data_IF_299621842563
#
_entry.id   IF_299621842563
#
_cell.length_a   1.000
_cell.length_b   1.000
_cell.length_c   1.000
_cell.angle_alpha   90.00
_cell.angle_beta   90.00
_cell.angle_gamma   90.00
#
_symmetry.space_group_name_H-M   'P 1'
#
loop_
_entity.id
_entity.type
_entity.pdbx_description
1 polymer ?
#
# COMPACT_ATOMS: atom_id res chain seq x y z
N UNK A 1 11.68 -25.00 -10.99
CA UNK A 1 11.72 -24.34 -11.13
C UNK A 1 13.02 -23.42 -9.82
N UNK A 2 13.68 -22.43 -10.00
CA UNK A 2 14.85 -21.63 -8.60
C UNK A 2 14.13 -20.99 -8.10
N UNK A 3 13.58 -21.04 -6.93
CA UNK A 3 13.11 -20.17 -5.82
C UNK A 3 14.43 -18.56 -6.46
N UNK A 4 13.40 -17.90 -6.91
CA UNK A 4 14.83 -16.87 -6.62
C UNK A 4 14.53 -15.71 -5.22
N UNK A 5 15.56 -15.67 -4.62
CA UNK A 5 15.37 -15.05 -3.41
C UNK A 5 16.71 -14.07 -3.67
N UNK A 6 16.09 -12.93 -2.55
CA UNK A 6 17.20 -11.32 -2.88
C UNK A 6 16.48 -10.76 -1.41
N UNK A 7 17.69 -10.15 -0.60
CA UNK A 7 17.52 -9.66 0.12
C UNK A 7 16.91 -7.97 -0.32
N UNK A 8 15.70 -7.60 0.89
CA UNK A 8 15.85 -5.58 0.49
C UNK A 8 15.97 -5.74 1.76
N UNK A 9 16.15 -4.05 1.16
CA UNK A 9 17.02 -3.23 2.42
C UNK A 9 16.17 -2.15 2.40
N UNK A 10 16.31 -1.31 3.54
CA UNK A 10 15.85 0.36 3.78
C UNK A 10 14.37 -0.05 4.48
N UNK A 11 14.40 1.25 5.05
CA UNK A 11 13.52 1.71 5.99
C UNK A 11 12.34 2.92 5.69
N UNK A 12 11.30 2.74 5.20
CA UNK A 12 10.52 3.59 4.57
C UNK A 12 9.44 4.13 5.27
N UNK A 13 9.28 5.78 5.42
CA UNK A 13 8.05 6.40 6.37
C UNK A 13 6.92 5.94 5.11
N UNK A 14 5.61 5.45 5.96
CA UNK A 14 4.15 4.87 5.26
C UNK A 14 3.70 6.14 4.30
N UNK A 15 3.84 7.25 4.67
CA UNK A 15 3.15 8.65 4.80
C UNK A 15 4.36 9.81 4.74
N UNK A 16 4.17 10.32 3.61
CA UNK A 16 4.77 11.69 3.38
C UNK A 16 4.14 12.94 4.01
N UNK A 17 4.56 13.49 5.58
CA UNK A 17 3.67 14.59 5.92
C UNK A 17 4.08 16.12 4.87
N UNK A 18 5.21 15.77 4.61
CA UNK A 18 5.43 17.33 3.63
C UNK A 18 5.19 17.30 2.31
N UNK A 19 4.96 15.99 1.39
CA UNK A 19 3.70 15.54 0.44
C UNK A 19 2.38 16.01 0.72
N UNK A 20 2.39 15.66 1.78
CA UNK A 20 0.68 15.30 2.26
C UNK A 20 0.22 17.38 2.16
N UNK A 21 1.03 18.22 2.82
CA UNK A 21 1.08 19.41 3.20
C UNK A 21 0.75 20.13 1.95
N UNK A 22 2.02 19.70 0.84
CA UNK A 22 1.77 20.47 -0.53
C UNK A 22 0.69 20.25 -1.11
N UNK A 23 0.21 18.85 -0.99
CA UNK A 23 -1.17 18.51 -1.59
C UNK A 23 -2.17 19.44 -1.21
N UNK A 24 -2.64 19.75 -0.19
CA UNK A 24 -3.18 20.52 0.64
C UNK A 24 -3.18 22.06 -0.17
N UNK A 25 -1.61 22.30 -0.23
CA UNK A 25 -1.54 23.87 -0.43
C UNK A 25 -1.60 24.19 -2.06
N UNK A 26 -1.70 23.09 -2.73
CA UNK A 26 -1.51 23.06 -4.14
C UNK A 26 -2.86 23.87 -4.96
N UNK A 27 -2.20 24.63 -5.84
CA UNK A 27 -2.82 25.30 -7.20
C UNK A 27 -3.41 24.22 -7.96
N UNK A 28 -4.42 24.56 -8.84
CA UNK A 28 -4.50 23.44 -10.20
C UNK A 28 -3.74 23.29 -11.29
N UNK A 29 -2.34 24.36 -11.17
CA UNK A 29 -1.40 24.49 -12.01
C UNK A 29 -0.60 23.24 -11.09
N UNK A 30 0.17 22.99 -9.75
CA UNK A 30 0.54 22.60 -8.72
C UNK A 30 0.20 21.11 -9.01
N UNK A 31 -1.23 20.98 -9.25
CA UNK A 31 -1.76 19.48 -9.00
C UNK A 31 -0.84 18.64 -10.16
N UNK A 32 -1.78 19.32 -11.41
CA UNK A 32 -0.98 18.74 -12.55
C UNK A 32 1.06 18.64 -12.53
N UNK A 33 1.44 20.09 -12.33
CA UNK A 33 3.01 19.86 -12.57
C UNK A 33 3.67 19.07 -11.42
N UNK A 34 3.59 18.80 -9.69
CA UNK A 34 4.21 18.34 -8.98
C UNK A 34 3.32 17.10 -9.08
N UNK A 35 1.94 16.61 -9.11
CA UNK A 35 1.15 15.50 -8.31
C UNK A 35 1.11 14.29 -9.52
N UNK A 36 1.35 15.45 -11.00
CA UNK A 36 0.57 14.63 -11.92
C UNK A 36 -0.59 14.71 -12.07
N UNK A 37 -1.32 15.22 -11.79
CA UNK A 37 -2.80 15.17 -11.64
C UNK A 37 -3.15 15.40 -13.05
N UNK A 38 -4.14 14.47 -13.44
CA UNK A 38 -5.46 14.81 -14.38
C UNK A 38 -6.63 15.03 -14.34
N UNK A 39 -7.00 16.03 -15.05
CA UNK A 39 -8.32 16.87 -15.29
C UNK A 39 -9.34 15.66 -15.66
N UNK A 40 -10.38 14.91 -15.25
CA UNK A 40 -11.61 14.74 -15.20
C UNK A 40 -12.96 14.97 -15.32
N UNK A 41 -13.35 15.42 -16.17
CA UNK A 41 -14.88 16.49 -16.12
C UNK A 41 -14.47 17.91 -14.81
N UNK A 42 -15.22 18.02 -13.76
CA UNK A 42 -14.65 18.90 -12.77
C UNK A 42 -13.53 18.39 -11.62
N UNK A 43 -13.09 17.37 -11.78
CA UNK A 43 -12.32 16.75 -10.85
C UNK A 43 -10.99 16.62 -11.81
N UNK A 44 -9.79 16.45 -10.61
CA UNK A 44 -8.23 15.59 -10.79
C UNK A 44 -8.12 14.42 -9.68
N UNK A 45 -8.01 13.67 -10.89
CA UNK A 45 -7.51 12.66 -10.71
C UNK A 45 -5.92 12.01 -10.05
N UNK A 46 -4.91 11.69 -9.08
CA UNK A 46 -4.39 11.70 -8.72
C UNK A 46 -3.65 9.92 -9.08
N UNK A 47 -2.51 10.21 -9.57
CA UNK A 47 -2.09 8.60 -9.94
C UNK A 47 -1.67 8.57 -8.59
N UNK A 48 -1.51 7.13 -8.00
CA UNK A 48 -1.59 5.78 -7.17
C UNK A 48 0.27 6.45 -6.72
N UNK A 49 1.03 6.86 -7.61
CA UNK A 49 2.12 7.23 -7.41
C UNK A 49 2.67 8.66 -6.63
N UNK A 50 1.99 9.87 -6.83
CA UNK A 50 1.66 10.49 -5.90
C UNK A 50 0.64 10.91 -5.07
N UNK A 51 0.39 9.98 -4.58
CA UNK A 51 -0.98 10.09 -3.38
C UNK A 51 -0.01 9.99 -2.04
N UNK A 52 0.24 10.86 -1.09
CA UNK A 52 1.07 11.31 -0.04
C UNK A 52 0.66 10.04 0.96
N UNK A 53 -0.48 9.41 1.38
CA UNK A 53 -0.49 8.56 2.04
C UNK A 53 -0.56 7.07 2.03
N UNK A 54 0.17 6.66 0.50
CA UNK A 54 1.09 5.36 0.32
C UNK A 54 2.17 5.73 0.44
N UNK A 55 2.91 4.32 0.68
CA UNK A 55 4.69 4.25 0.16
C UNK A 55 4.67 3.49 -1.42
N UNK A 56 4.74 3.45 -1.97
CA UNK A 56 5.19 2.70 -3.03
C UNK A 56 6.82 2.09 -2.92
N UNK A 57 7.24 0.76 -2.22
CA UNK A 57 8.74 0.48 -2.76
C UNK A 57 8.93 -0.15 -4.12
N UNK A 58 9.46 0.20 -4.43
CA UNK A 58 9.79 -0.50 -5.99
C UNK A 58 10.82 -1.78 -5.83
N UNK A 59 10.56 -2.99 -6.13
CA UNK A 59 11.21 -4.23 -6.22
C UNK A 59 12.02 -4.35 -7.03
N UNK A 60 12.78 -3.35 -7.97
CA UNK A 60 13.74 -3.34 -8.46
C UNK A 60 13.45 -3.63 -10.09
N UNK A 61 12.78 -4.67 -9.87
CA UNK A 61 12.05 -5.25 -11.25
C UNK A 61 10.39 -6.18 -11.01
N UNK A 62 9.87 -6.09 -12.84
CA UNK A 62 8.62 -6.90 -12.51
C UNK A 62 8.91 -8.56 -12.54
N UNK A 63 7.84 -8.72 -11.08
CA UNK A 63 7.46 -10.43 -10.23
C UNK A 63 6.51 -11.04 -10.99
N UNK A 64 6.47 -12.14 -11.27
CA UNK A 64 4.65 -12.97 -11.58
C UNK A 64 4.25 -12.49 -9.65
N UNK A 65 2.77 -12.49 -9.87
CA UNK A 65 2.24 -12.22 -8.34
C UNK A 65 2.08 -14.02 -7.65
N UNK A 66 2.07 -14.69 -8.66
CA UNK A 66 1.38 -16.24 -8.22
C UNK A 66 3.14 -16.44 -7.26
N UNK A 67 2.55 -16.95 -6.34
CA UNK A 67 3.82 -17.49 -5.29
C UNK A 67 4.67 -16.36 -4.53
N UNK A 68 4.76 -15.02 -4.94
CA UNK A 68 5.25 -14.19 -4.67
C UNK A 68 5.45 -13.74 -3.27
N UNK A 69 6.54 -13.46 -2.46
CA UNK A 69 6.25 -13.36 -0.99
C UNK A 69 7.37 -12.76 -0.31
N UNK A 70 7.69 -11.27 0.00
CA UNK A 70 8.14 -10.76 0.96
C UNK A 70 7.90 -11.10 2.26
N UNK A 71 9.14 -12.07 2.67
CA UNK A 71 9.43 -12.43 4.03
C UNK A 71 9.72 -11.68 4.75
N UNK A 72 9.08 -11.47 6.07
CA UNK A 72 9.95 -10.78 7.67
C UNK A 72 9.94 -9.23 7.16
N UNK A 73 9.05 -8.81 6.83
CA UNK A 73 8.61 -7.35 6.82
C UNK A 73 8.21 -6.88 7.98
N UNK A 74 8.86 -6.23 9.36
CA UNK A 74 8.87 -5.59 10.33
C UNK A 74 8.18 -4.13 10.13
N UNK A 75 6.70 -3.83 10.84
CA UNK A 75 6.73 -3.14 11.48
C UNK A 75 6.34 -1.99 12.37
N UNK A 76 7.24 -0.65 12.57
CA UNK A 76 7.15 -0.03 13.92
C UNK A 76 6.10 1.40 13.69
N UNK A 77 5.56 0.99 14.88
CA UNK A 77 4.40 1.75 15.11
C UNK A 77 3.57 1.35 16.03
N UNK A 78 2.33 2.35 16.12
CA UNK A 78 0.79 2.04 17.42
C UNK A 78 0.68 1.11 16.61
N UNK A 79 1.10 -0.64 16.07
CA UNK A 79 0.27 -1.69 15.47
C UNK A 79 -0.39 -2.45 16.40
N UNK A 80 -0.87 -2.10 17.36
CA UNK A 80 -1.44 -2.66 18.66
C UNK A 80 -2.13 -2.02 18.54
N UNK A 81 -2.92 -1.01 18.40
CA UNK A 81 -4.07 -0.35 18.87
C UNK A 81 -5.12 -0.45 18.12
N UNK A 82 -6.30 -0.76 18.65
CA UNK A 82 -7.04 -1.88 17.78
C UNK A 82 -7.98 -0.60 16.52
N UNK A 83 -7.81 0.65 16.91
CA UNK A 83 -7.95 1.54 16.09
C UNK A 83 -7.33 1.68 14.33
N UNK A 84 -6.06 1.14 14.46
CA UNK A 84 -5.36 1.45 13.61
C UNK A 84 -5.40 0.36 12.88
N UNK A 85 -5.49 0.60 11.28
CA UNK A 85 -5.35 -0.22 9.98
C UNK A 85 -4.24 0.07 9.06
N UNK A 86 -3.82 -1.27 8.59
CA UNK A 86 -2.98 -0.95 8.18
C UNK A 86 -2.72 -1.62 6.92
N UNK A 87 -2.66 -1.71 5.14
CA UNK A 87 -2.60 -2.47 4.18
C UNK A 87 -1.44 -2.59 3.49
N UNK A 88 -1.11 -3.49 3.19
CA UNK A 88 0.32 -4.58 3.02
C UNK A 88 0.41 -5.47 2.20
N UNK A 89 0.42 -4.64 0.36
CA UNK A 89 0.41 -5.69 -0.39
C UNK A 89 0.78 -5.42 -1.94
N UNK A 90 1.20 -6.46 -2.54
CA UNK A 90 1.72 -6.02 -3.81
C UNK A 90 0.54 -4.99 -4.90
N UNK A 91 1.43 -4.09 -5.81
CA UNK A 91 0.21 -3.81 -6.38
C UNK A 91 0.06 -4.23 -7.90
N UNK A 92 -0.97 -4.63 -8.07
CA UNK A 92 -1.37 -5.60 -9.53
C UNK A 92 -2.93 -4.29 -10.19
N UNK A 93 -2.32 -4.12 -11.40
CA UNK A 93 -3.45 -3.12 -11.91
C UNK A 93 -3.96 -1.87 -11.27
N UNK A 94 -4.76 -1.87 -10.83
CA UNK A 94 -5.69 -1.11 -10.09
C UNK A 94 -5.94 -1.48 -8.51
N UNK A 95 -5.45 -2.73 -8.26
CA UNK A 95 -5.41 -3.17 -6.88
C UNK A 95 -4.34 -3.84 -6.06
N UNK A 96 -4.61 -3.79 -4.70
CA UNK A 96 -3.47 -4.05 -3.64
C UNK A 96 -3.72 -5.63 -2.95
N UNK A 97 -2.78 -6.47 -3.31
CA UNK A 97 -3.20 -7.80 -2.82
C UNK A 97 -2.72 -8.27 -1.84
N UNK A 98 -2.63 -8.57 -0.57
CA UNK A 98 -1.65 -8.67 0.15
C UNK A 98 -2.31 -8.93 1.97
N UNK A 99 -2.00 -8.37 2.56
CA UNK A 99 -2.20 -8.51 3.67
C UNK A 99 -2.83 -6.85 4.85
N UNK A 100 -3.81 -7.38 5.31
CA UNK A 100 -4.31 -5.98 5.99
C UNK A 100 -4.19 -6.25 7.68
N UNK A 101 -4.09 -4.75 8.81
CA UNK A 101 -3.84 -5.35 9.68
C UNK A 101 -4.64 -4.33 10.69
N UNK A 102 -5.33 -4.94 11.87
CA UNK A 102 -6.70 -4.06 12.25
C UNK A 102 -6.29 -4.28 14.00
N UNK A 103 -5.36 -3.06 14.39
CA UNK A 103 -4.50 -3.52 15.81
C UNK A 103 -3.83 -4.92 15.47
N UNK A 104 -3.68 -5.77 16.67
CA UNK A 104 -3.02 -7.01 16.63
C UNK A 104 -3.51 -8.41 15.96
N UNK A 105 -4.94 -7.80 15.03
CA UNK A 105 -5.63 -8.96 14.47
C UNK A 105 -5.42 -8.79 13.11
N UNK A 106 -5.10 -9.98 12.09
CA UNK A 106 -5.52 -9.83 11.04
C UNK A 106 -6.65 -10.15 11.04
N UNK A 107 -7.24 -9.66 9.51
CA UNK A 107 -8.84 -9.75 9.17
C UNK A 107 -8.50 -11.48 7.86
N UNK A 108 -9.41 -12.10 7.57
CA UNK A 108 -9.44 -13.01 6.48
C UNK A 108 -9.87 -11.77 5.10
N UNK A 109 -9.68 -12.74 3.98
CA UNK A 109 -9.39 -12.44 2.57
C UNK A 109 -10.98 -11.41 2.43
N UNK A 110 -11.17 -10.02 2.59
CA UNK A 110 -11.80 -9.03 2.35
C UNK A 110 -11.67 -7.98 1.55
N UNK A 111 -12.48 -8.00 0.33
CA UNK A 111 -12.45 -7.06 -0.46
C UNK A 111 -12.89 -5.45 0.26
N UNK A 112 -12.11 -4.50 0.51
CA UNK A 112 -12.70 -2.93 0.84
C UNK A 112 -11.81 -2.23 -0.04
N UNK A 113 -12.81 -1.51 -0.50
CA UNK A 113 -12.13 0.14 -1.10
C UNK A 113 -10.54 0.63 0.14
N UNK A 114 -9.81 1.00 0.49
CA UNK A 114 -9.19 2.04 1.03
C UNK A 114 -9.83 3.60 0.90
N UNK A 115 -10.97 3.74 1.52
CA UNK A 115 -10.68 5.13 1.56
C UNK A 115 -9.80 5.78 2.20
N UNK A 116 -10.15 7.63 1.36
CA UNK A 116 -8.94 8.42 2.35
C UNK A 116 -9.07 8.09 4.00
N UNK A 117 -7.76 8.14 4.15
CA UNK A 117 -7.30 7.98 5.95
C UNK A 117 -8.57 8.83 6.76
N UNK A 118 -9.39 7.96 7.95
CA UNK A 118 -9.78 8.84 8.43
C UNK A 118 -10.28 9.87 8.96
N UNK A 119 -8.92 10.11 9.00
CA UNK A 119 -8.74 11.87 9.76
C UNK A 119 -8.70 12.85 8.74
N UNK A 120 -8.67 12.66 7.44
CA UNK A 120 -8.81 13.61 6.33
C UNK A 120 -9.81 13.99 5.59
N UNK A 121 -10.18 15.26 6.73
CA UNK A 121 -11.70 15.76 6.76
C UNK A 121 -11.53 16.83 5.28
N UNK A 122 -10.69 17.42 5.08
CA UNK A 122 -11.02 18.30 4.65
C UNK A 122 -10.24 18.75 3.39
N UNK A 123 -10.58 17.21 2.96
CA UNK A 123 -10.14 16.66 0.95
C UNK A 123 -10.33 17.82 0.43
N UNK A 124 -8.69 18.51 -0.68
CA UNK A 124 -9.69 19.47 -1.79
C UNK A 124 -10.89 19.11 -2.79
N UNK A 125 -11.58 19.74 -2.87
CA UNK A 125 -12.82 19.15 -3.34
C UNK A 125 -12.52 18.45 -4.72
N UNK A 126 -13.03 17.80 -5.47
CA UNK A 126 -12.63 17.09 -6.68
C UNK A 126 -11.69 16.28 -6.79
N UNK A 127 -10.90 15.84 -5.64
CA UNK A 127 -9.84 14.58 -5.45
C UNK A 127 -10.50 13.34 -5.71
N UNK A 128 -10.14 12.57 -6.09
CA UNK A 128 -10.47 11.39 -6.57
C UNK A 128 -9.56 9.96 -6.27
N UNK A 129 -9.30 9.26 -5.75
CA UNK A 129 -7.91 8.05 -4.92
C UNK A 129 -8.18 7.24 -5.77
N UNK A 130 -6.83 6.18 -6.32
CA UNK A 130 -6.95 5.06 -6.56
C UNK A 130 -7.98 4.21 -5.67
N UNK A 131 -8.94 2.87 -6.06
CA UNK A 131 -9.37 2.22 -5.63
C UNK A 131 -8.50 1.09 -4.72
N UNK A 132 -8.32 0.81 -3.92
CA UNK A 132 -6.93 -0.09 -3.45
C UNK A 132 -8.21 -1.19 -2.97
N UNK A 133 -7.88 -2.50 -3.21
CA UNK A 133 -8.78 -4.01 -2.86
C UNK A 133 -7.86 -4.41 -1.88
N UNK A 134 -7.44 -4.50 -0.70
CA UNK A 134 -6.86 -4.99 0.54
C UNK A 134 -7.17 -6.48 0.09
N UNK A 135 -6.19 -7.36 0.55
CA UNK A 135 -6.48 -9.00 1.13
C UNK A 135 -5.93 -8.60 2.32
N UNK A 136 -6.36 -10.04 3.07
CA UNK A 136 -6.47 -10.06 4.38
C UNK A 136 -5.92 -11.28 4.88
N UNK A 137 -5.11 -11.13 5.60
CA UNK A 137 -4.35 -12.53 6.22
C UNK A 137 -3.41 -12.87 7.89
N UNK A 138 -3.77 -13.68 8.72
CA UNK A 138 -2.87 -13.81 9.80
C UNK A 138 -1.42 -13.21 9.74
N UNK A 139 -1.36 -12.33 10.96
CA UNK A 139 -0.04 -11.55 11.27
C UNK A 139 0.33 -12.25 12.98
N UNK A 140 1.58 -12.21 13.36
CA UNK A 140 1.55 -13.01 14.34
C UNK A 140 3.00 -11.76 14.70
N UNK A 141 3.04 -10.87 16.00
CA UNK A 141 3.30 -9.82 16.00
C UNK A 141 3.46 -8.70 15.38
N UNK A 142 4.60 -7.78 15.64
CA UNK A 142 5.24 -6.65 14.56
C UNK A 142 5.47 -6.78 13.08
N UNK A 143 6.05 -8.55 12.57
CA UNK A 143 6.43 -8.90 11.85
C UNK A 143 5.53 -9.11 10.68
N UNK A 144 5.54 -9.54 9.78
CA UNK A 144 4.87 -9.49 8.98
C UNK A 144 5.21 -10.28 7.22
N UNK A 145 4.73 -11.81 7.03
CA UNK A 145 5.42 -12.01 5.35
C UNK A 145 3.79 -11.39 4.47
N UNK A 146 4.47 -10.65 4.03
CA UNK A 146 3.31 -10.22 2.84
C UNK A 146 3.48 -11.27 1.64
N UNK A 147 2.38 -11.70 1.20
CA UNK A 147 2.33 -12.95 0.00
C UNK A 147 0.68 -12.77 -0.80
N UNK A 148 0.73 -13.06 -1.88
CA UNK A 148 -0.61 -12.80 -2.58
C UNK A 148 -1.35 -14.31 -2.45
N UNK A 149 -2.70 -14.36 -1.55
CA UNK A 149 -3.21 -15.69 -1.42
C UNK A 149 -4.10 -15.70 -2.77
N UNK A 150 -3.66 -17.22 -3.25
CA UNK A 150 -4.88 -16.88 -4.20
C UNK A 150 -5.96 -17.33 -4.56
N UNK A 151 -6.44 -17.81 -3.50
CA UNK A 151 -7.72 -18.04 -3.51
C UNK A 151 -8.42 -16.73 -3.34
N UNK A 152 -8.23 -15.27 -2.75
CA UNK A 152 -8.80 -14.11 -3.39
C UNK A 152 -8.62 -13.26 -4.33
N UNK A 153 -7.38 -13.75 -4.69
CA UNK A 153 -7.48 -13.21 -6.23
C UNK A 153 -8.24 -13.50 -7.26
N UNK A 154 -8.57 -14.72 -6.90
CA UNK A 154 -9.74 -15.57 -7.82
C UNK A 154 -10.82 -14.74 -7.70
N UNK A 155 -11.25 -14.68 -6.22
CA UNK A 155 -12.70 -14.08 -5.91
C UNK A 155 -13.05 -12.89 -6.47
N UNK A 156 -11.54 -11.92 -6.97
CA UNK A 156 -11.60 -10.54 -7.02
C UNK A 156 -11.72 -10.35 -8.51
N UNK A 157 -11.63 -11.76 -9.19
CA UNK A 157 -11.41 -11.90 -10.85
C UNK A 157 -10.21 -11.68 -11.19
N UNK A 158 -9.01 -11.25 -10.41
CA UNK A 158 -7.59 -11.29 -10.89
C UNK A 158 -7.08 -12.41 -11.30
N UNK A 159 -6.30 -12.23 -12.55
CA UNK A 159 -5.52 -13.42 -13.52
C UNK A 159 -4.12 -13.99 -12.61
N UNK A 160 -3.92 -14.93 -12.28
CA UNK A 160 -2.74 -15.29 -11.93
C UNK A 160 -1.28 -15.16 -12.76
N UNK A 161 -1.19 -14.32 -14.00
CA UNK A 161 -0.16 -14.10 -15.04
C UNK A 161 -0.35 -12.92 -15.09
N UNK A 162 -0.62 -11.90 -13.77
CA UNK A 162 -0.25 -10.42 -13.52
C UNK A 162 0.91 -10.36 -13.25
N UNK A 163 1.17 -9.16 -13.26
CA UNK A 163 2.90 -8.89 -12.74
C UNK A 163 2.95 -7.69 -11.77
N UNK A 164 3.70 -7.80 -10.30
CA UNK A 164 3.73 -6.33 -10.11
C UNK A 164 5.51 -6.05 -10.02
N UNK A 165 5.49 -5.15 -9.73
CA UNK A 165 6.89 -3.90 -9.73
C UNK A 165 7.12 -3.32 -7.98
N UNK A 166 5.81 -3.15 -7.68
CA UNK A 166 5.71 -2.47 -6.73
C UNK A 166 5.19 -3.30 -4.98
N UNK A 167 5.77 -2.93 -3.79
CA UNK A 167 4.76 -3.36 -2.80
C UNK A 167 4.71 -1.98 -2.38
N UNK A 168 2.81 -1.69 -2.42
CA UNK A 168 2.21 -0.91 -1.54
C UNK A 168 2.09 -0.87 -0.36
N UNK A 169 2.34 0.40 0.60
CA UNK A 169 1.79 0.29 2.10
C UNK A 169 1.15 1.74 2.33
N UNK A 170 -0.16 1.07 2.93
CA UNK A 170 -1.38 1.92 3.15
C UNK A 170 -1.24 1.96 5.15
N UNK A 171 -2.02 3.24 5.20
CA UNK A 171 -2.29 3.42 6.53
C UNK A 171 -3.75 3.66 6.57
N UNK A 172 -4.71 3.71 7.53
CA UNK A 172 -6.40 3.97 7.66
C UNK A 172 -5.82 6.11 8.41
N UNK A 173 -5.10 6.00 9.18
CA UNK A 173 -4.78 6.98 9.93
C UNK A 173 -3.36 7.93 9.19
N UNK A 174 -3.55 9.55 8.59
CA UNK A 174 -2.30 9.82 8.43
C UNK A 174 -1.87 10.69 9.75
N UNK A 175 -2.82 11.00 11.26
CA UNK A 175 -2.12 11.96 12.34
C UNK A 175 -1.02 10.54 12.60
N UNK A 176 -0.68 9.37 12.33
CA UNK A 176 0.19 8.65 13.09
C UNK A 176 1.51 8.24 11.98
N UNK A 177 1.46 9.44 10.77
CA UNK A 177 2.31 8.69 10.03
C UNK A 177 3.74 9.10 9.92
N UNK A 178 3.81 10.55 10.82
CA UNK A 178 5.51 10.49 10.98
C UNK A 178 6.02 9.27 12.50
N UNK A 179 5.17 8.63 12.86
CA UNK A 179 5.46 7.46 13.81
C UNK A 179 5.61 6.13 13.37
N UNK A 180 5.10 6.02 12.25
CA UNK A 180 5.26 4.70 11.51
C UNK A 180 6.36 4.06 10.26
N UNK A 181 6.30 3.36 10.46
CA UNK A 181 7.99 2.90 9.26
C UNK A 181 7.45 1.33 9.33
N UNK A 182 8.20 1.11 7.40
CA UNK A 182 8.14 -0.17 7.41
C UNK A 182 9.24 0.07 7.33
N UNK A 183 10.09 -1.49 8.17
CA UNK A 183 11.09 -1.76 7.85
C UNK A 183 11.57 -3.07 7.02
N UNK A 184 12.38 -2.84 6.01
CA UNK A 184 12.43 -4.27 4.93
C UNK A 184 13.93 -4.52 5.22
N UNK A 185 14.76 -4.16 5.90
CA UNK A 185 16.04 -4.53 5.94
C UNK A 185 16.73 -5.91 6.46
N UNK A 186 15.95 -6.73 7.18
CA UNK A 186 15.49 -8.08 7.80
C UNK A 186 14.87 -8.80 6.27
N UNK A 187 14.16 -8.43 5.54
CA UNK A 187 13.21 -8.78 4.60
C UNK A 187 14.26 -9.78 3.31
N UNK A 188 13.42 -10.73 2.76
CA UNK A 188 13.60 -11.33 2.04
C UNK A 188 12.68 -11.44 1.08
N UNK A 189 12.65 -11.33 -0.40
CA UNK A 189 11.64 -11.56 -1.75
C UNK A 189 11.62 -13.04 -2.36
N UNK A 190 11.00 -13.70 -2.42
CA UNK A 190 10.75 -14.98 -2.38
C UNK A 190 9.99 -15.11 -3.90
N UNK A 191 10.02 -15.82 -5.04
CA UNK A 191 9.51 -16.05 -5.90
C UNK A 191 9.31 -17.48 -6.56
N UNK A 192 8.53 -17.83 -6.78
CA UNK A 192 8.00 -20.02 -6.91
C UNK A 192 7.91 -19.77 -8.51
#
# INVERSE_FOLDING_TARGET
MAMVVRQFGGRFPVISLDELEALFRASSVELGRRFGARRVGDKYLLPIQAVPWFTLVDLGHEYPVNGLVVRGVMIEGPVDKPWFDLVLGFLVGDYVVGVSVVGRRAVGCRSRPLNPPLDLWDLPRGLEFPRLVAVTREVTGGVVDVSVPMDCLVRLGLSPGQSTRFLLVYTGLVSVGGRLFIDLSGSSLLVS
#
